data_IF_382771308830
#
_entry.id   IF_382771308830
#
_cell.length_a   1.000
_cell.length_b   1.000
_cell.length_c   1.000
_cell.angle_alpha   90.00
_cell.angle_beta   90.00
_cell.angle_gamma   90.00
#
_symmetry.space_group_name_H-M   'P 1'
#
loop_
_entity.id
_entity.type
_entity.pdbx_description
1 polymer ?
#
# COMPACT_ATOMS: atom_id res chain seq x y z
N UNK A 1 -8.81 -16.51 -2.11
CA UNK A 1 -7.51 -17.15 -2.21
C UNK A 1 -6.80 -16.88 -3.39
N UNK A 2 -7.43 -16.57 -4.93
CA UNK A 2 -7.23 -16.58 -5.93
C UNK A 2 -6.00 -15.59 -6.19
N UNK A 3 -6.79 -14.30 -5.88
CA UNK A 3 -6.25 -12.83 -5.46
C UNK A 3 -5.16 -12.48 -4.94
N UNK A 4 -4.87 -13.49 -3.84
CA UNK A 4 -3.83 -13.37 -2.70
C UNK A 4 -2.44 -14.11 -3.38
N UNK A 5 -3.06 -15.41 -4.00
CA UNK A 5 -2.02 -16.12 -4.49
C UNK A 5 -1.06 -15.47 -5.72
N UNK A 6 -2.33 -14.52 -6.86
CA UNK A 6 -1.89 -13.90 -7.62
C UNK A 6 -0.86 -12.34 -7.19
N UNK A 7 -0.86 -11.84 -6.17
CA UNK A 7 -0.66 -10.60 -5.61
C UNK A 7 0.64 -11.14 -5.37
N UNK A 8 1.44 -12.39 -4.59
CA UNK A 8 2.32 -13.16 -4.58
C UNK A 8 3.38 -13.20 -5.29
N UNK A 9 3.14 -14.06 -6.91
CA UNK A 9 3.30 -13.84 -7.74
C UNK A 9 3.99 -13.26 -8.24
N UNK A 10 3.08 -12.13 -8.53
CA UNK A 10 3.76 -10.58 -9.05
C UNK A 10 4.49 -10.04 -8.54
N UNK A 11 4.71 -9.96 -6.82
CA UNK A 11 5.68 -10.00 -6.06
C UNK A 11 6.66 -10.18 -6.07
N UNK A 12 7.15 -11.80 -6.12
CA UNK A 12 8.16 -12.91 -6.50
C UNK A 12 8.75 -11.92 -7.99
N UNK A 13 7.87 -11.78 -9.13
CA UNK A 13 8.63 -11.18 -10.47
C UNK A 13 8.74 -10.39 -10.19
N UNK A 14 8.35 -9.08 -9.49
CA UNK A 14 8.89 -7.56 -9.02
C UNK A 14 10.22 -7.35 -8.68
N UNK A 15 10.54 -8.82 -7.45
CA UNK A 15 11.53 -8.70 -7.07
C UNK A 15 12.62 -9.61 -7.87
N UNK A 16 12.34 -10.28 -8.60
CA UNK A 16 13.15 -11.15 -9.57
C UNK A 16 13.56 -9.90 -10.65
N UNK A 17 12.94 -9.44 -11.28
CA UNK A 17 13.24 -8.32 -12.25
C UNK A 17 13.90 -7.28 -11.76
N UNK A 18 13.67 -6.88 -10.31
CA UNK A 18 14.66 -6.24 -10.03
C UNK A 18 16.00 -6.49 -9.50
N UNK A 19 15.90 -7.73 -9.31
CA UNK A 19 17.49 -8.50 -8.99
C UNK A 19 18.08 -8.68 -10.40
N UNK A 20 17.64 -8.69 -11.36
CA UNK A 20 18.24 -9.07 -12.84
C UNK A 20 18.46 -7.76 -13.36
N UNK A 21 17.84 -6.41 -13.11
CA UNK A 21 18.02 -4.98 -13.26
C UNK A 21 19.43 -4.81 -12.82
N UNK A 22 19.31 -4.92 -11.81
CA UNK A 22 20.45 -4.34 -10.79
C UNK A 22 21.85 -5.42 -11.12
N UNK A 23 22.04 -6.86 -11.04
CA UNK A 23 22.84 -7.68 -11.30
C UNK A 23 23.11 -7.21 -13.08
N UNK A 24 22.60 -6.60 -13.90
CA UNK A 24 22.68 -6.34 -15.18
C UNK A 24 23.85 -5.40 -15.34
N UNK A 25 23.89 -4.65 -14.51
CA UNK A 25 24.83 -3.54 -14.33
C UNK A 25 24.85 -2.70 -13.05
N UNK A 26 25.30 -3.42 -12.06
CA UNK A 26 25.08 -3.05 -10.72
C UNK A 26 25.90 -1.12 -10.74
N UNK A 27 26.84 -1.04 -11.30
CA UNK A 27 27.31 0.56 -11.30
C UNK A 27 26.36 1.22 -12.06
N UNK A 28 25.37 1.13 -12.72
CA UNK A 28 24.55 2.54 -13.52
C UNK A 28 23.61 2.65 -12.47
N UNK A 29 23.66 4.14 -12.55
CA UNK A 29 22.67 4.64 -11.50
C UNK A 29 21.15 4.12 -11.92
N UNK A 30 21.13 4.31 -13.21
CA UNK A 30 19.61 4.07 -13.68
C UNK A 30 19.57 2.93 -13.22
N UNK A 31 20.03 1.68 -13.48
CA UNK A 31 19.48 0.31 -13.31
C UNK A 31 19.37 -0.13 -11.72
N UNK A 32 20.42 1.24 -10.65
CA UNK A 32 19.61 1.23 -9.32
C UNK A 32 18.36 1.70 -9.48
N UNK A 33 17.85 2.71 -9.56
CA UNK A 33 16.78 3.41 -9.92
C UNK A 33 15.88 2.43 -10.11
N UNK A 34 16.04 1.73 -11.79
CA UNK A 34 15.10 1.06 -11.78
C UNK A 34 14.50 0.02 -11.03
N UNK A 35 15.73 -0.97 -10.20
CA UNK A 35 15.64 -1.85 -9.64
C UNK A 35 15.22 -1.56 -8.23
N UNK A 36 15.08 -0.43 -7.82
CA UNK A 36 14.67 -0.06 -6.35
C UNK A 36 13.48 0.31 -6.36
N UNK A 37 12.77 1.18 -7.50
CA UNK A 37 11.53 1.50 -7.76
C UNK A 37 10.56 -0.05 -8.18
N UNK A 38 10.94 -1.21 -8.71
CA UNK A 38 10.69 -2.48 -8.81
C UNK A 38 10.50 -3.02 -7.59
N UNK A 39 11.45 -3.21 -6.36
CA UNK A 39 11.37 -3.82 -4.99
C UNK A 39 10.64 -2.62 -4.19
N UNK A 40 9.98 -1.52 -4.72
CA UNK A 40 9.13 -0.82 -3.91
C UNK A 40 8.13 -1.20 -4.40
N UNK A 41 7.28 -1.35 -5.33
CA UNK A 41 6.59 -1.67 -6.09
C UNK A 41 6.20 -3.36 -5.76
N UNK A 42 6.96 -4.16 -5.53
CA UNK A 42 7.17 -5.66 -5.48
C UNK A 42 6.71 -5.61 -3.73
N UNK A 43 7.34 -4.68 -2.78
CA UNK A 43 7.29 -4.58 -1.23
C UNK A 43 5.73 -4.35 -0.98
N UNK A 44 4.65 -3.65 -1.93
CA UNK A 44 3.50 -3.02 -1.41
C UNK A 44 2.26 -3.84 -1.78
N UNK A 45 2.48 -5.13 -3.19
CA UNK A 45 1.96 -6.58 -2.91
C UNK A 45 2.20 -7.10 -2.38
N UNK A 46 2.73 -7.09 -0.90
CA UNK A 46 2.82 -7.81 0.25
C UNK A 46 1.33 -7.16 1.12
N UNK A 47 0.77 -6.35 0.85
CA UNK A 47 -0.66 -6.18 1.62
C UNK A 47 -1.20 -7.55 1.34
N UNK A 48 -1.62 -7.38 0.12
CA UNK A 48 -2.57 -8.79 -0.60
C UNK A 48 -2.20 -9.91 -0.39
N UNK A 49 -0.67 -9.87 -0.03
CA UNK A 49 0.09 -11.25 -0.27
C UNK A 49 0.29 -11.48 0.76
N UNK A 50 0.00 -11.34 1.92
CA UNK A 50 0.20 -11.64 3.34
C UNK A 50 -1.59 -11.97 3.39
N UNK A 51 -2.42 -11.80 3.07
CA UNK A 51 -4.02 -12.66 3.13
C UNK A 51 -4.15 -14.26 2.47
N UNK A 52 -2.84 -14.30 2.24
CA UNK A 52 -2.95 -15.96 1.83
C UNK A 52 -2.48 -16.59 3.43
N UNK A 53 -2.26 -16.32 4.77
CA UNK A 53 -3.02 -16.29 5.57
C UNK A 53 -3.93 -16.07 6.13
N UNK A 54 -4.57 -17.19 6.65
CA UNK A 54 -5.96 -17.00 6.99
C UNK A 54 -6.58 -15.97 7.94
N UNK A 55 -7.36 -14.87 7.23
CA UNK A 55 -7.97 -13.75 7.83
C UNK A 55 -9.25 -13.85 9.00
N UNK A 56 -9.16 -14.20 9.78
CA UNK A 56 -10.06 -15.13 11.14
C UNK A 56 -9.77 -14.34 12.37
N UNK A 57 -10.92 -14.58 13.23
CA UNK A 57 -11.02 -14.13 14.55
C UNK A 57 -10.26 -15.19 15.47
N UNK A 58 -10.38 -15.93 15.07
CA UNK A 58 -8.86 -17.04 16.27
C UNK A 58 -7.98 -16.79 15.77
N UNK A 59 -7.25 -16.13 14.73
CA UNK A 59 -6.10 -15.44 14.92
C UNK A 59 -5.46 -14.17 15.33
N UNK A 60 -6.40 -13.52 15.56
CA UNK A 60 -6.64 -12.22 16.32
C UNK A 60 -5.19 -11.82 16.93
N UNK A 61 -4.46 -12.17 17.76
CA UNK A 61 -3.67 -11.78 18.33
C UNK A 61 -2.59 -12.07 17.13
N UNK A 62 -2.22 -12.33 16.46
CA UNK A 62 -1.03 -12.60 15.44
C UNK A 62 -1.20 -11.32 14.09
N UNK A 63 -2.71 -11.41 13.72
CA UNK A 63 -3.65 -10.22 13.21
C UNK A 63 -3.22 -9.25 13.34
N UNK A 64 -3.49 -8.43 14.65
CA UNK A 64 -3.13 -7.10 15.24
C UNK A 64 -1.57 -6.53 15.56
N UNK A 65 -0.63 -7.44 15.66
CA UNK A 65 0.66 -7.46 15.43
C UNK A 65 1.23 -7.21 13.88
N UNK A 66 0.55 -8.12 13.06
CA UNK A 66 0.82 -8.35 11.34
C UNK A 66 -0.05 -7.32 10.50
N UNK A 67 -1.12 -6.70 10.87
CA UNK A 67 -1.96 -5.36 10.52
C UNK A 67 -1.29 -4.30 10.91
N UNK A 68 -0.68 -4.03 12.25
CA UNK A 68 -0.32 -2.85 12.27
C UNK A 68 1.41 -2.57 11.18
N UNK A 69 2.31 -3.44 10.89
CA UNK A 69 3.05 -3.56 10.71
C UNK A 69 2.86 -3.39 9.19
N UNK A 70 2.09 -4.26 8.80
CA UNK A 70 1.66 -4.67 7.18
C UNK A 70 0.78 -3.06 6.43
N UNK A 71 0.32 -2.71 7.56
CA UNK A 71 -0.42 -1.09 6.93
C UNK A 71 0.96 0.08 7.21
N UNK A 72 1.51 -0.11 8.17
CA UNK A 72 2.62 0.82 8.52
C UNK A 72 3.55 0.97 6.93
N UNK A 73 4.14 -0.11 6.75
CA UNK A 73 4.92 -0.73 6.14
C UNK A 73 4.41 -0.29 4.12
N UNK A 74 3.10 -0.42 3.97
CA UNK A 74 2.25 -0.54 2.68
C UNK A 74 2.38 0.91 2.35
N UNK A 75 2.03 2.43 3.16
CA UNK A 75 2.02 3.38 3.31
C UNK A 75 3.41 3.67 3.18
N UNK A 76 4.11 3.68 3.93
CA UNK A 76 5.21 3.83 3.56
C UNK A 76 6.20 4.09 2.43
N UNK A 77 5.85 2.51 1.85
CA UNK A 77 6.17 2.10 0.20
C UNK A 77 5.69 2.97 -1.04
N UNK A 78 3.95 2.71 -0.84
CA UNK A 78 2.89 4.46 -1.34
C UNK A 78 4.03 5.64 -1.66
N UNK A 79 4.63 5.89 -0.35
CA UNK A 79 4.28 7.18 -0.73
C UNK A 79 6.19 7.14 -1.21
N UNK A 80 6.61 6.35 -0.91
CA UNK A 80 8.15 6.36 -1.55
C UNK A 80 8.37 5.80 -2.95
N UNK A 81 7.04 5.51 -3.67
CA UNK A 81 6.62 4.88 -4.83
C UNK A 81 6.58 5.89 -5.62
N UNK A 82 5.40 6.94 -5.33
CA UNK A 82 5.00 8.28 -5.34
C UNK A 82 6.46 9.31 -6.11
N UNK A 83 6.94 9.15 -4.98
CA UNK A 83 8.58 10.25 -4.62
C UNK A 83 9.40 9.62 -5.96
N UNK A 84 9.49 8.32 -6.09
CA UNK A 84 10.06 7.62 -7.26
C UNK A 84 9.51 7.71 -9.08
N UNK A 85 8.31 7.70 -8.66
CA UNK A 85 7.47 8.12 -10.13
C UNK A 85 8.17 9.84 -10.61
N UNK A 86 8.12 10.28 -9.34
CA UNK A 86 8.45 11.82 -9.77
C UNK A 86 9.77 12.51 -9.73
N UNK A 87 10.73 10.85 -9.96
CA UNK A 87 12.35 11.37 -9.94
C UNK A 87 12.97 10.55 -11.14
N UNK A 88 11.82 10.29 -12.21
CA UNK A 88 11.99 9.76 -13.54
C UNK A 88 13.06 10.80 -14.47
N UNK A 89 12.49 11.80 -14.03
CA UNK A 89 13.18 13.14 -14.70
C UNK A 89 14.41 13.54 -14.27
N UNK A 90 14.69 12.83 -13.26
CA UNK A 90 16.33 12.98 -13.01
C UNK A 90 17.36 11.94 -13.71
N UNK A 91 16.82 10.96 -14.06
CA UNK A 91 17.67 9.84 -15.14
C UNK A 91 17.48 9.88 -16.46
N UNK A 92 16.27 10.20 -16.57
CA UNK A 92 15.96 10.30 -18.06
C UNK A 92 15.55 11.91 -18.53
N UNK A 93 16.40 12.52 -20.10
CA UNK A 93 16.26 13.71 -20.09
C UNK A 93 15.09 13.97 -20.76
N UNK A 94 13.59 14.89 -20.58
CA UNK A 94 13.13 15.31 -20.58
C UNK A 94 13.00 16.73 -21.68
N UNK A 95 12.28 16.94 -22.50
CA UNK A 95 12.20 18.30 -23.00
C UNK A 95 12.06 19.55 -22.57
N UNK A 96 11.13 19.16 -21.34
CA UNK A 96 10.57 20.44 -20.45
C UNK A 96 11.26 20.38 -18.95
N UNK A 97 11.82 19.48 -18.51
CA UNK A 97 12.12 19.15 -17.01
C UNK A 97 13.95 18.85 -17.17
N UNK A 98 14.23 19.49 -17.84
CA UNK A 98 16.04 18.86 -18.24
C UNK A 98 16.89 19.80 -17.12
N UNK A 99 16.40 20.44 -16.20
CA UNK A 99 16.45 21.01 -15.11
C UNK A 99 16.96 19.99 -14.04
N UNK A 100 16.48 18.80 -14.06
CA UNK A 100 16.66 17.63 -12.89
C UNK A 100 17.40 16.78 -13.56
N UNK A 101 17.93 16.65 -14.45
CA UNK A 101 18.88 15.96 -15.06
C UNK A 101 20.42 16.52 -14.68
N UNK A 102 20.85 15.91 -13.39
CA UNK A 102 22.46 16.69 -12.87
C UNK A 102 22.90 15.52 -11.78
N UNK A 103 24.10 15.09 -12.46
CA UNK A 103 25.16 14.24 -11.55
C UNK A 103 24.84 13.63 -10.14
N UNK A 104 24.67 15.54 -9.61
CA UNK A 104 24.61 14.99 -8.13
C UNK A 104 23.28 14.41 -7.89
N UNK A 105 21.97 15.16 -8.19
CA UNK A 105 21.06 14.78 -8.36
C UNK A 105 20.33 12.44 -8.49
N UNK A 106 21.08 12.46 -9.38
CA UNK A 106 21.03 11.06 -9.91
C UNK A 106 21.90 10.46 -8.73
N UNK A 107 22.66 10.63 -8.07
CA UNK A 107 23.84 9.53 -7.17
C UNK A 107 22.86 9.19 -5.93
N UNK A 108 21.60 10.25 -5.44
CA UNK A 108 20.54 10.03 -4.39
C UNK A 108 19.34 9.90 -4.48
N UNK A 109 18.81 9.87 -5.86
CA UNK A 109 17.48 9.80 -5.87
C UNK A 109 17.02 8.31 -5.94
N UNK A 110 17.78 7.07 -5.90
CA UNK A 110 17.32 6.16 -6.15
C UNK A 110 16.41 5.65 -4.41
N UNK A 111 17.24 6.03 -3.61
CA UNK A 111 16.92 5.78 -2.12
C UNK A 111 16.65 6.76 -1.21
N UNK A 112 16.59 7.95 -1.42
CA UNK A 112 16.05 8.94 -1.02
C UNK A 112 14.40 8.87 -1.00
N UNK A 113 14.23 8.74 -2.02
CA UNK A 113 12.45 8.32 -1.85
C UNK A 113 11.89 7.43 -0.97
N UNK A 114 12.62 6.76 -0.49
CA UNK A 114 12.16 5.62 0.54
C UNK A 114 12.22 6.24 1.74
N UNK A 115 13.57 6.48 1.95
CA UNK A 115 13.89 7.50 3.33
C UNK A 115 12.87 8.45 3.27
N UNK A 116 12.16 9.42 2.68
CA UNK A 116 11.34 10.25 2.72
C UNK A 116 9.72 9.61 2.65
N UNK A 117 9.49 8.51 2.12
CA UNK A 117 8.46 7.73 2.15
C UNK A 117 8.26 7.21 3.20
N UNK A 118 9.34 6.67 4.24
CA UNK A 118 8.83 6.11 5.58
C UNK A 118 8.87 7.20 6.67
N UNK A 119 10.05 8.43 6.52
CA UNK A 119 9.94 9.35 7.27
C UNK A 119 8.58 10.13 7.30
N UNK A 120 8.01 10.53 6.53
CA UNK A 120 7.04 11.05 5.99
C UNK A 120 5.57 10.12 6.91
N UNK A 121 5.63 9.04 6.43
CA UNK A 121 4.91 8.33 7.25
C UNK A 121 4.62 7.88 8.55
N UNK A 122 5.71 8.45 9.16
CA UNK A 122 5.80 8.39 10.70
C UNK A 122 5.49 9.34 11.42
N UNK A 123 5.72 10.58 10.55
CA UNK A 123 5.19 11.89 10.62
C UNK A 123 3.28 12.20 10.55
N UNK A 124 3.08 11.27 9.74
CA UNK A 124 1.45 11.43 9.22
C UNK A 124 0.43 10.06 10.36
N UNK A 125 1.08 9.37 10.22
CA UNK A 125 0.61 7.84 10.42
C UNK A 125 -0.50 7.82 11.66
N UNK A 126 0.07 8.94 13.04
CA UNK A 126 -1.16 9.29 13.91
C UNK A 126 -2.37 10.53 13.98
N UNK A 127 -2.16 11.21 12.83
CA UNK A 127 -3.14 12.62 12.59
C UNK A 127 -4.45 11.84 12.27
N UNK A 128 -5.45 12.74 12.83
CA UNK A 128 -6.74 12.21 12.43
C UNK A 128 -7.10 11.91 10.63
N UNK A 129 -6.48 12.64 9.94
CA UNK A 129 -7.26 11.93 8.59
C UNK A 129 -6.21 10.91 8.25
N UNK A 130 -4.94 10.73 8.98
CA UNK A 130 -4.19 8.47 8.37
C UNK A 130 -4.67 7.65 9.22
N UNK A 131 -5.04 7.81 10.52
CA UNK A 131 -5.02 6.88 11.56
C UNK A 131 -6.31 6.48 11.13
N UNK A 132 -5.81 4.85 11.45
CA UNK A 132 -7.37 3.98 11.66
C UNK A 132 -7.15 3.27 13.31
N UNK A 133 -7.82 3.73 13.85
CA UNK A 133 -8.23 3.48 15.56
C UNK A 133 -8.96 2.62 15.62
N UNK A 134 -10.32 3.08 15.40
CA UNK A 134 -11.50 1.81 15.38
C UNK A 134 -11.73 0.70 14.57
N UNK A 135 -11.48 -0.56 14.42
CA UNK A 135 -11.55 -1.79 13.24
C UNK A 135 -11.91 -2.59 14.31
N UNK A 136 -13.02 -3.54 13.95
CA UNK A 136 -14.42 -4.45 14.15
C UNK A 136 -14.24 -5.89 13.77
N UNK A 137 -14.22 -7.21 13.72
CA UNK A 137 -14.67 -8.06 12.96
C UNK A 137 -16.04 -8.08 13.51
N UNK A 138 -16.64 -8.54 12.36
CA UNK A 138 -17.92 -9.29 12.44
C UNK A 138 -17.89 -10.51 11.61
N UNK A 139 -18.68 -11.48 12.27
CA UNK A 139 -18.64 -12.84 12.05
C UNK A 139 -20.05 -13.56 12.06
N UNK A 140 -20.59 -13.58 10.69
CA UNK A 140 -21.80 -14.09 10.21
C UNK A 140 -22.19 -15.79 9.92
N UNK A 141 -22.55 -16.78 11.30
CA UNK A 141 -22.58 -17.77 10.79
C UNK A 141 -23.60 -18.30 10.08
N UNK A 142 -24.63 -17.63 9.62
CA UNK A 142 -25.69 -18.40 8.24
C UNK A 142 -26.77 -17.18 8.05
N UNK A 143 -27.08 -17.39 6.77
CA UNK A 143 -28.30 -16.24 6.58
C UNK A 143 -29.43 -16.19 7.38
N UNK A 144 -29.98 -14.71 7.75
CA UNK A 144 -30.84 -14.33 8.81
C UNK A 144 -30.15 -14.60 10.23
N UNK A 145 -28.64 -14.75 10.05
CA UNK A 145 -28.37 -15.16 12.02
C UNK A 145 -27.92 -13.70 12.45
N UNK A 146 -27.43 -13.31 13.89
CA UNK A 146 -27.36 -12.25 14.10
C UNK A 146 -25.65 -11.64 13.72
N UNK A 147 -25.32 -10.65 13.64
CA UNK A 147 -24.04 -10.20 13.25
C UNK A 147 -23.36 -10.36 14.47
N UNK A 148 -22.27 -11.59 15.22
CA UNK A 148 -21.59 -11.73 16.01
C UNK A 148 -20.22 -10.47 15.78
N UNK A 149 -20.15 -9.74 16.95
CA UNK A 149 -18.88 -8.54 16.95
C UNK A 149 -17.63 -8.86 17.66
N UNK A 150 -16.82 -9.25 17.24
CA UNK A 150 -15.26 -8.69 17.61
C UNK A 150 -14.47 -7.86 17.84
N UNK A 151 -14.12 -7.38 18.56
CA UNK A 151 -12.57 -6.29 18.43
C UNK A 151 -11.44 -6.89 18.07
N UNK A 152 -11.18 -5.58 17.20
CA UNK A 152 -10.19 -6.10 16.65
C UNK A 152 -9.21 -4.85 17.10
N UNK A 153 -9.20 -3.73 16.77
CA UNK A 153 -8.60 -2.24 16.55
C UNK A 153 -9.33 -1.54 17.63
N UNK A 154 -8.81 -0.88 18.76
CA UNK A 154 -9.77 0.35 19.00
C UNK A 154 -11.08 -0.41 19.75
N UNK A 155 -12.19 0.47 19.66
CA UNK A 155 -12.87 -0.38 20.55
C UNK A 155 -14.69 -0.69 19.54
N UNK A 156 -14.88 -1.47 19.60
CA UNK A 156 -16.12 -2.15 19.06
C UNK A 156 -17.75 -0.74 19.00
N UNK A 157 -17.53 -0.30 20.17
CA UNK A 157 -18.46 0.57 20.53
C UNK A 157 -18.63 2.40 19.58
N UNK A 158 -17.33 1.94 19.11
CA UNK A 158 -16.90 3.39 18.04
C UNK A 158 -18.28 3.80 17.43
N UNK A 159 -18.84 5.15 17.26
CA UNK A 159 -19.53 5.50 16.31
C UNK A 159 -19.62 5.05 14.99
N UNK A 160 -18.47 4.78 14.68
CA UNK A 160 -18.12 4.75 12.62
C UNK A 160 -18.28 3.13 13.11
N UNK A 161 -17.68 2.32 13.83
CA UNK A 161 -18.32 0.77 13.69
C UNK A 161 -19.87 0.38 13.77
N UNK A 162 -20.30 1.47 14.50
CA UNK A 162 -21.85 1.22 14.75
C UNK A 162 -22.51 1.72 13.67
N UNK A 163 -22.26 2.94 13.09
CA UNK A 163 -22.72 3.04 11.37
C UNK A 163 -22.25 2.54 10.75
N UNK A 164 -21.48 2.11 10.47
CA UNK A 164 -21.01 0.46 9.62
C UNK A 164 -21.82 -0.79 9.32
N UNK A 165 -21.64 -0.94 10.79
CA UNK A 165 -23.03 -2.29 11.61
C UNK A 165 -24.57 -1.71 10.84
N UNK A 166 -24.87 -0.61 11.28
CA UNK A 166 -26.45 -0.49 10.61
C UNK A 166 -26.43 0.28 8.89
N UNK A 167 -25.47 0.83 8.17
CA UNK A 167 -25.36 0.40 7.33
C UNK A 167 -25.46 -0.83 6.43
N UNK A 168 -24.38 -1.31 6.54
CA UNK A 168 -23.65 -3.03 6.02
C UNK A 168 -25.20 -4.05 6.58
N UNK A 169 -25.68 -4.32 7.79
CA UNK A 169 -27.00 -4.84 8.25
C UNK A 169 -28.33 -4.29 8.60
N UNK A 170 -28.85 -3.15 7.40
CA UNK A 170 -29.87 -2.67 8.27
C UNK A 170 -31.38 -3.12 8.83
N UNK A 171 -31.11 -4.69 8.60
CA UNK A 171 -32.10 -5.26 9.14
C UNK A 171 -31.96 -6.21 10.58
N UNK A 172 -30.42 -5.75 10.86
CA UNK A 172 -29.65 -6.90 12.05
C UNK A 172 -29.72 -7.60 12.48
N UNK A 173 -29.54 -8.44 10.93
CA UNK A 173 -29.55 -9.79 10.36
C UNK A 173 -28.28 -9.69 9.13
N UNK A 174 -27.41 -10.59 9.10
CA UNK A 174 -26.31 -11.12 8.69
C UNK A 174 -27.06 -11.85 6.56
N UNK A 175 -26.90 -11.53 6.10
CA UNK A 175 -26.85 -11.88 4.62
C UNK A 175 -27.07 -12.80 3.89
N UNK A 176 -25.44 -13.08 4.32
CA UNK A 176 -24.92 -14.92 4.38
C UNK A 176 -24.22 -15.30 5.28
N UNK A 177 -23.68 -16.21 5.25
CA UNK A 177 -22.73 -16.80 5.88
C UNK A 177 -21.19 -15.50 5.21
N UNK A 178 -20.48 -15.06 6.05
CA UNK A 178 -19.38 -14.24 6.29
C UNK A 178 -18.32 -13.48 7.26
N UNK A 179 -17.32 -13.51 6.87
CA UNK A 179 -16.29 -12.60 7.73
C UNK A 179 -15.85 -11.48 7.18
N UNK A 180 -15.87 -10.63 8.14
CA UNK A 180 -16.12 -9.01 7.19
C UNK A 180 -15.17 -8.28 8.50
N UNK A 181 -14.53 -6.97 8.25
CA UNK A 181 -13.87 -5.88 8.96
C UNK A 181 -14.78 -4.85 8.76
N UNK A 182 -14.79 -3.94 9.64
CA UNK A 182 -15.86 -2.56 9.39
C UNK A 182 -15.37 -1.92 10.77
N UNK A 183 -14.72 -0.09 10.51
CA UNK A 183 -14.08 0.67 11.34
C UNK A 183 -14.04 1.66 10.19
N UNK A 184 -12.71 2.35 10.78
CA UNK A 184 -12.25 3.71 10.23
C UNK A 184 -11.61 3.62 8.65
N UNK A 185 -12.27 3.85 7.96
CA UNK A 185 -12.07 4.21 6.71
C UNK A 185 -11.20 6.08 6.36
N UNK A 186 -10.14 6.71 6.73
CA UNK A 186 -10.02 8.10 7.16
C UNK A 186 -9.44 8.20 5.67
N UNK A 187 -10.06 9.48 5.34
CA UNK A 187 -9.74 9.70 3.46
C UNK A 187 -8.08 10.32 3.60
N UNK A 188 -7.26 10.41 4.10
CA UNK A 188 -6.12 11.19 3.67
C UNK A 188 -5.53 9.30 3.63
N UNK A 189 -5.70 8.11 3.69
CA UNK A 189 -5.19 6.63 3.58
C UNK A 189 -5.42 6.77 2.22
N UNK A 190 -7.01 6.85 1.85
CA UNK A 190 -7.10 7.08 0.48
C UNK A 190 -6.67 8.12 -0.81
N UNK A 191 -6.43 8.98 -0.47
CA UNK A 191 -5.97 9.90 -0.73
C UNK A 191 -4.17 9.60 -1.40
N UNK A 192 -3.37 8.98 -0.28
CA UNK A 192 -1.85 8.38 -0.67
C UNK A 192 -2.71 7.34 -2.12
N UNK A 193 -3.47 6.09 -1.75
CA UNK A 193 -3.24 5.52 -2.66
C UNK A 193 -3.67 5.80 -3.70
N UNK A 194 -4.88 6.78 -4.24
CA UNK A 194 -5.07 6.87 -5.14
C UNK A 194 -4.16 7.89 -5.93
N UNK A 195 -3.58 8.41 -5.45
CA UNK A 195 -2.43 9.59 -5.72
C UNK A 195 -1.51 9.05 -6.51
N UNK A 196 -1.28 7.72 -6.19
CA UNK A 196 0.10 6.68 -6.86
C UNK A 196 -0.23 6.32 -8.74
N UNK A 197 -1.50 6.24 -8.61
CA UNK A 197 -1.55 5.62 -10.23
C UNK A 197 -2.13 6.98 -11.18
N UNK A 198 -2.61 7.99 -11.02
CA UNK A 198 -1.89 9.34 -12.01
C UNK A 198 -0.75 9.73 -12.10
N UNK A 199 0.43 9.62 -10.85
CA UNK A 199 1.69 10.41 -10.85
C UNK A 199 2.23 9.01 -11.54
N UNK A 200 1.98 7.38 -11.51
CA UNK A 200 2.57 6.25 -12.62
C UNK A 200 2.17 6.80 -14.13
N UNK A 201 1.40 7.17 -14.01
CA UNK A 201 0.86 7.43 -15.81
C UNK A 201 1.55 8.90 -16.29
N UNK A 202 1.65 9.73 -15.52
CA UNK A 202 2.52 10.99 -16.03
C UNK A 202 3.89 10.65 -15.96
N UNK A 203 4.41 9.98 -14.86
CA UNK A 203 5.40 9.25 -15.14
C UNK A 203 5.81 8.02 -16.61
N UNK A 204 4.81 7.60 -16.70
CA UNK A 204 5.13 6.74 -18.07
C UNK A 204 5.15 7.94 -19.21
N UNK A 205 4.05 8.60 -19.19
CA UNK A 205 4.22 9.26 -20.54
C UNK A 205 5.16 10.65 -20.69
N UNK A 206 6.03 10.97 -19.54
CA UNK A 206 7.35 11.24 -19.26
C UNK A 206 8.01 10.89 -19.87
N UNK A 207 8.68 9.21 -19.64
CA UNK A 207 9.40 8.39 -20.01
C UNK A 207 9.72 8.49 -21.41
N UNK A 208 8.27 8.32 -22.08
CA UNK A 208 7.70 7.65 -23.27
C UNK A 208 8.44 9.13 -24.24
N UNK A 209 8.31 10.37 -23.82
CA UNK A 209 8.57 11.46 -24.62
C UNK A 209 9.73 11.79 -24.52
N UNK A 210 10.87 10.56 -23.60
CA UNK A 210 12.35 10.99 -23.94
C UNK A 210 12.74 10.05 -24.92
N UNK A 211 12.00 8.82 -25.70
CA UNK A 211 12.46 8.16 -25.90
C UNK A 211 12.54 7.98 -27.47
N UNK A 212 11.96 9.49 -27.71
CA UNK A 212 11.77 9.94 -29.17
C UNK A 212 12.51 11.00 -29.36
#
# INVERSE_FOLDING_TARGET
>A
MVINISSLLVMLWLFALAYLVWSADSKSLQNRFIATLLSVEGFKCLWIALEIFPFMHEWNSFWVVVWNIKFDFFFSMQIAAIFLYLCFPIYYKIRGLGFMYRPGLQKHAYYLPIIIGIGLWLMIQGQAPFAVNDLSWIECTAEGAAPIIHEFLGTSSSSVVKNGIETTFPNGVCPAALDTTLGDEPFGIWAIVFAQTPISIVALLLIRSSIR
#
